data_IF_813236649423
#
_entry.id   IF_813236649423
#
_cell.length_a   1.000
_cell.length_b   1.000
_cell.length_c   1.000
_cell.angle_alpha   90.00
_cell.angle_beta   90.00
_cell.angle_gamma   90.00
#
_symmetry.space_group_name_H-M   'P 1'
#
loop_
_entity.id
_entity.type
_entity.pdbx_description
1 polymer ?
#
# COMPACT_ATOMS: atom_id res chain seq x y z
N UNK A 1 -17.24 10.60 -8.36
CA UNK A 1 -15.97 9.78 -8.26
C UNK A 1 -15.31 9.67 -8.01
N UNK A 2 -14.12 8.54 -7.37
CA UNK A 2 -13.19 8.68 -6.69
C UNK A 2 -12.54 9.42 -7.81
N UNK A 3 -11.37 9.70 -6.78
CA UNK A 3 -10.50 9.83 -7.67
C UNK A 3 -8.90 9.56 -7.78
N UNK A 4 -8.42 8.76 -9.00
CA UNK A 4 -7.00 8.23 -8.70
C UNK A 4 -5.83 8.90 -9.26
N UNK A 5 -4.57 8.38 -8.70
CA UNK A 5 -3.31 9.28 -8.67
C UNK A 5 -2.94 8.35 -9.53
N UNK A 6 -1.83 9.19 -10.80
CA UNK A 6 -1.26 8.22 -11.64
C UNK A 6 0.14 7.69 -10.96
N UNK A 7 0.36 7.65 -9.70
CA UNK A 7 1.52 7.54 -9.27
C UNK A 7 1.30 6.21 -8.22
N UNK A 8 0.08 6.73 -7.69
CA UNK A 8 -0.27 5.37 -6.61
C UNK A 8 -1.04 4.28 -7.09
N UNK A 9 -1.94 4.74 -8.44
CA UNK A 9 -2.93 3.44 -8.73
C UNK A 9 -2.57 2.79 -10.59
N UNK A 10 -1.94 3.81 -10.86
CA UNK A 10 -1.52 3.64 -12.44
C UNK A 10 0.10 3.05 -12.63
N UNK A 11 0.94 3.49 -12.48
CA UNK A 11 2.50 3.58 -12.42
C UNK A 11 3.03 3.14 -11.49
N UNK A 12 2.75 2.54 -10.53
CA UNK A 12 2.98 2.43 -9.10
C UNK A 12 2.09 1.00 -8.28
N UNK A 13 2.51 0.76 -7.39
CA UNK A 13 3.89 1.13 -6.43
C UNK A 13 4.84 -0.38 -7.40
N UNK A 14 6.35 1.34 -6.72
CA UNK A 14 7.27 0.03 -7.04
C UNK A 14 7.53 -1.17 -5.86
N UNK A 15 7.49 -2.56 -6.26
CA UNK A 15 7.18 -3.61 -4.99
C UNK A 15 8.03 -4.55 -5.37
N UNK A 16 8.16 -5.41 -4.75
CA UNK A 16 8.91 -6.88 -4.65
C UNK A 16 7.60 -7.91 -4.90
N UNK A 17 8.08 -8.10 -6.47
CA UNK A 17 6.98 -9.20 -6.66
C UNK A 17 6.67 -10.18 -5.96
N UNK A 18 5.89 -11.36 -5.93
CA UNK A 18 5.05 -11.31 -7.70
C UNK A 18 3.91 -11.01 -7.64
N UNK A 19 3.43 -10.36 -6.69
CA UNK A 19 1.70 -9.67 -6.64
C UNK A 19 1.52 -8.77 -6.10
N UNK A 20 0.84 -7.63 -6.68
CA UNK A 20 0.19 -6.47 -5.93
C UNK A 20 -0.57 -6.33 -5.41
N UNK A 21 -1.64 -7.81 -5.47
CA UNK A 21 -2.45 -8.08 -4.33
C UNK A 21 -2.35 -8.32 -3.22
N UNK A 22 -1.34 -9.63 -3.35
CA UNK A 22 -0.92 -10.33 -2.18
C UNK A 22 0.72 -10.02 -1.50
N UNK A 23 1.26 -9.47 -2.47
CA UNK A 23 2.75 -8.84 -1.17
C UNK A 23 2.78 -7.44 -1.06
N UNK A 24 2.07 -6.17 -2.35
CA UNK A 24 2.63 -5.54 -1.84
C UNK A 24 1.44 -4.72 -1.12
N UNK A 25 0.12 -5.04 -1.08
CA UNK A 25 -0.71 -4.64 -0.20
C UNK A 25 -0.81 -5.04 0.90
N UNK A 26 0.17 -6.36 1.40
CA UNK A 26 0.44 -6.77 2.59
C UNK A 26 1.63 -5.87 3.09
N UNK A 27 2.82 -5.68 2.24
CA UNK A 27 3.36 -4.90 2.53
C UNK A 27 3.39 -3.50 3.45
N UNK A 28 2.21 -2.73 2.47
CA UNK A 28 1.52 -1.49 3.41
C UNK A 28 0.68 -1.83 4.10
N UNK A 29 -0.28 -3.08 4.61
CA UNK A 29 -1.38 -2.93 5.47
C UNK A 29 -0.16 -3.50 6.98
N UNK A 30 0.83 -3.93 6.42
CA UNK A 30 1.87 -4.59 7.58
C UNK A 30 2.54 -3.39 7.98
N UNK A 31 2.60 -2.23 7.12
CA UNK A 31 3.27 -0.94 7.80
C UNK A 31 2.65 0.21 8.54
N UNK A 32 0.84 0.22 7.92
CA UNK A 32 0.27 0.83 8.34
C UNK A 32 0.32 0.17 9.69
N UNK A 33 -0.54 -0.98 10.45
CA UNK A 33 -0.07 -1.46 11.70
C UNK A 33 0.76 -1.34 12.68
N UNK A 34 1.90 -1.04 11.90
CA UNK A 34 3.25 -0.88 12.69
C UNK A 34 3.44 0.53 13.17
N UNK A 35 2.68 1.64 11.89
CA UNK A 35 2.54 2.86 12.30
C UNK A 35 1.59 3.09 13.52
N UNK A 36 0.47 2.62 13.10
CA UNK A 36 -0.49 2.78 14.55
C UNK A 36 0.10 2.02 15.91
N UNK A 37 0.96 1.14 15.92
CA UNK A 37 1.32 0.51 17.00
C UNK A 37 2.42 1.51 17.54
N UNK A 38 3.54 1.93 16.62
CA UNK A 38 4.27 3.47 16.95
C UNK A 38 5.59 3.33 17.76
N UNK A 39 5.77 1.51 17.63
CA UNK A 39 7.35 0.86 18.13
C UNK A 39 7.95 0.10 17.19
N UNK A 40 8.60 -0.83 17.48
CA UNK A 40 9.35 -2.16 16.84
C UNK A 40 8.06 -3.11 17.41
N UNK A 41 8.00 -4.07 16.26
CA UNK A 41 7.05 -4.78 17.02
C UNK A 41 8.03 -6.35 17.11
N UNK A 42 7.45 -6.77 18.26
CA UNK A 42 8.20 -7.61 18.73
C UNK A 42 7.24 -9.35 18.48
N UNK A 43 5.75 -9.61 18.48
CA UNK A 43 5.42 -10.31 18.50
C UNK A 43 4.02 -10.25 17.60
N UNK A 44 3.91 -11.08 16.51
CA UNK A 44 1.93 -10.58 15.43
C UNK A 44 1.74 -12.06 15.38
N UNK A 45 0.42 -11.80 15.06
CA UNK A 45 -0.32 -12.97 14.36
C UNK A 45 -1.08 -12.12 13.07
N UNK A 46 -0.58 -12.89 11.53
CA UNK A 46 -1.73 -12.47 11.11
C UNK A 46 -2.66 -13.81 10.37
N UNK A 47 -4.21 -13.22 10.70
CA UNK A 47 -4.83 -14.02 9.80
C UNK A 47 -5.68 -14.33 8.85
N UNK A 48 -5.43 -15.52 8.11
CA UNK A 48 -6.04 -15.20 7.02
C UNK A 48 -7.77 -16.00 7.30
N UNK A 49 -8.90 -15.24 6.51
CA UNK A 49 -10.20 -15.67 6.57
C UNK A 49 -10.22 -16.93 5.87
N UNK A 50 -10.45 -18.19 6.38
CA UNK A 50 -10.44 -19.05 5.60
C UNK A 50 -11.68 -19.28 4.38
N UNK A 51 -12.23 -18.41 4.09
CA UNK A 51 -13.38 -18.53 3.11
C UNK A 51 -12.95 -17.88 2.24
N UNK A 52 -11.45 -16.55 1.49
CA UNK A 52 -11.26 -16.42 0.88
C UNK A 52 -10.08 -16.90 -0.65
N UNK A 53 -9.14 -15.95 -0.65
CA UNK A 53 -8.67 -16.05 -1.55
C UNK A 53 -7.23 -16.98 -0.90
N UNK A 54 -6.64 -16.32 -0.15
CA UNK A 54 -5.32 -16.37 0.65
C UNK A 54 -4.77 -17.53 1.43
N UNK A 55 -5.85 -18.33 2.11
CA UNK A 55 -5.55 -20.27 2.43
C UNK A 55 -4.73 -20.91 1.65
N UNK A 56 -4.74 -20.45 0.33
CA UNK A 56 -4.74 -21.71 -1.14
C UNK A 56 -3.19 -20.80 -1.62
N UNK A 57 -2.92 -19.09 -1.03
CA UNK A 57 -1.75 -18.64 -2.17
C UNK A 57 -0.94 -17.63 -1.23
N UNK A 58 -1.52 -17.46 0.42
CA UNK A 58 -0.44 -16.72 0.99
C UNK A 58 1.16 -17.28 0.60
N UNK A 59 1.75 -18.55 0.93
CA UNK A 59 3.05 -18.86 0.77
C UNK A 59 3.50 -18.10 -0.75
N UNK A 60 2.72 -18.72 -1.49
CA UNK A 60 3.24 -18.96 -3.24
C UNK A 60 3.13 -17.44 -4.02
N UNK A 61 2.51 -16.58 -3.43
CA UNK A 61 1.99 -15.07 -3.73
C UNK A 61 2.77 -13.92 -2.98
N UNK A 62 3.54 -14.30 -1.81
CA UNK A 62 3.97 -13.48 -0.93
C UNK A 62 3.85 -12.39 0.12
N UNK A 63 2.13 -12.69 0.47
CA UNK A 63 1.79 -12.67 1.70
C UNK A 63 2.52 -12.73 2.54
N UNK A 64 3.04 -13.51 3.22
CA UNK A 64 3.50 -14.31 4.69
C UNK A 64 5.00 -13.03 4.67
N UNK A 65 5.55 -13.24 3.99
CA UNK A 65 6.64 -12.12 3.55
C UNK A 65 6.51 -10.60 3.84
N UNK A 66 5.41 -10.43 2.86
CA UNK A 66 5.04 -9.08 2.97
C UNK A 66 4.25 -8.16 3.83
N UNK A 67 3.72 -9.32 4.52
CA UNK A 67 3.32 -8.89 6.22
C UNK A 67 4.15 -8.61 7.13
N UNK A 68 5.45 -10.00 6.60
CA UNK A 68 6.15 -9.76 7.67
C UNK A 68 7.47 -8.40 7.22
N UNK A 69 7.41 -7.79 6.31
CA UNK A 69 8.14 -6.83 5.46
C UNK A 69 7.60 -5.58 6.04
N UNK A 70 6.54 -5.61 6.28
CA UNK A 70 5.72 -4.63 6.10
C UNK A 70 5.92 -4.15 7.99
N UNK A 71 5.37 -5.04 9.04
CA UNK A 71 5.70 -5.06 10.24
C UNK A 71 7.05 -4.63 10.77
N UNK A 72 8.25 -5.25 9.84
CA UNK A 72 9.48 -5.10 10.65
C UNK A 72 9.75 -3.39 9.57
N UNK A 73 9.26 -3.09 9.13
CA UNK A 73 9.11 -1.27 8.31
C UNK A 73 10.10 -1.36 7.24
N UNK A 74 10.45 -2.10 6.92
CA UNK A 74 11.22 -2.62 5.17
C UNK A 74 10.23 -1.57 4.54
N UNK A 75 10.78 -1.00 3.23
CA UNK A 75 10.00 -0.20 1.95
C UNK A 75 9.89 -1.43 1.17
N UNK A 76 8.94 -1.81 0.41
CA UNK A 76 8.80 -2.34 -0.93
C UNK A 76 9.71 -3.17 -1.85
N UNK A 77 10.55 -1.41 -1.80
CA UNK A 77 11.87 -2.34 -2.73
C UNK A 77 12.61 -2.37 -2.25
N UNK A 78 12.96 -2.23 -0.78
CA UNK A 78 13.89 -3.06 -0.13
C UNK A 78 14.05 -4.26 -0.31
N UNK A 79 15.82 -4.27 -0.70
CA UNK A 79 16.35 -5.29 -0.93
C UNK A 79 16.31 -6.64 -0.39
N UNK A 80 15.93 -6.39 0.90
CA UNK A 80 15.73 -7.53 2.16
C UNK A 80 14.17 -7.70 2.35
N UNK A 81 13.30 -7.22 1.45
CA UNK A 81 11.96 -7.33 1.85
C UNK A 81 11.21 -8.71 1.27
N UNK A 82 11.61 -9.85 0.63
CA UNK A 82 11.72 -10.87 -0.18
C UNK A 82 12.57 -12.04 1.16
N UNK A 83 13.75 -11.63 1.83
CA UNK A 83 13.62 -12.17 2.79
C UNK A 83 13.42 -11.83 4.42
N UNK A 84 12.68 -10.98 4.66
CA UNK A 84 11.70 -10.61 5.59
C UNK A 84 11.76 -11.65 6.71
N UNK A 85 11.31 -12.65 6.45
CA UNK A 85 10.52 -14.14 7.19
C UNK A 85 11.95 -14.43 8.15
N UNK A 86 12.85 -14.55 7.37
CA UNK A 86 14.52 -14.61 7.68
C UNK A 86 14.75 -13.43 8.42
N UNK A 87 14.43 -12.30 8.54
CA UNK A 87 15.08 -11.28 8.89
C UNK A 87 14.56 -10.96 10.23
N UNK A 88 13.29 -11.62 10.48
CA UNK A 88 12.36 -11.47 11.58
C UNK A 88 12.80 -12.43 12.75
N UNK A 89 13.53 -13.56 11.87
CA UNK A 89 13.81 -14.82 13.01
C UNK A 89 15.12 -14.44 13.41
N UNK A 90 16.39 -13.58 13.10
CA UNK A 90 16.95 -12.76 13.03
C UNK A 90 17.20 -12.12 14.21
N UNK A 91 16.25 -11.60 14.09
CA UNK A 91 15.85 -10.32 14.97
C UNK A 91 15.12 -10.37 16.18
N UNK A 92 14.85 -12.07 16.59
CA UNK A 92 13.50 -12.09 17.37
C UNK A 92 12.41 -11.83 17.00
N UNK A 93 11.73 -11.43 16.13
CA UNK A 93 10.46 -10.95 16.20
C UNK A 93 9.46 -12.09 15.40
N UNK A 94 8.95 -12.49 16.65
CA UNK A 94 7.64 -13.69 16.62
C UNK A 94 6.82 -13.35 15.75
N UNK A 95 6.21 -14.12 14.43
CA UNK A 95 4.95 -13.60 13.59
C UNK A 95 4.67 -15.23 13.25
N UNK A 96 3.16 -14.85 13.34
CA UNK A 96 2.63 -16.40 13.41
C UNK A 96 1.72 -15.92 12.00
N UNK A 97 1.32 -17.10 11.38
CA UNK A 97 0.53 -17.30 9.99
C UNK A 97 -0.61 -18.17 10.21
N UNK A 98 -2.17 -17.93 10.53
CA UNK A 98 -2.98 -18.70 10.19
C UNK A 98 -4.65 -18.55 9.64
N UNK A 99 -4.87 -19.72 9.55
CA UNK A 99 -6.11 -19.53 8.67
C UNK A 99 -7.54 -19.85 9.73
N UNK A 100 -8.30 -19.00 9.68
CA UNK A 100 -9.62 -19.09 10.93
C UNK A 100 -10.64 -18.20 9.78
N UNK A 101 -11.82 -18.57 10.03
CA UNK A 101 -12.56 -18.13 10.10
C UNK A 101 -13.24 -16.37 10.67
N UNK A 102 -12.84 -15.42 10.07
CA UNK A 102 -13.18 -14.37 10.01
C UNK A 102 -14.76 -13.73 9.87
N UNK A 103 -15.35 -14.56 9.29
CA UNK A 103 -17.22 -14.01 8.98
C UNK A 103 -16.80 -13.10 7.93
N UNK A 104 -15.72 -12.76 7.35
CA UNK A 104 -15.52 -11.73 6.42
C UNK A 104 -16.31 -11.85 5.24
N UNK A 105 -16.77 -11.00 4.11
CA UNK A 105 -17.31 -11.18 2.96
C UNK A 105 -15.88 -10.84 1.85
N UNK A 106 -14.93 -9.80 1.98
CA UNK A 106 -13.98 -9.92 1.17
C UNK A 106 -13.07 -10.92 0.67
N UNK A 107 -12.84 -11.56 -0.52
CA UNK A 107 -11.71 -12.76 -0.54
C UNK A 107 -10.40 -12.25 0.06
N UNK A 108 -9.65 -11.01 -0.01
CA UNK A 108 -8.84 -10.58 0.43
C UNK A 108 -8.42 -9.90 1.29
N UNK A 109 -9.35 -11.00 2.59
CA UNK A 109 -9.48 -10.37 3.95
C UNK A 109 -8.36 -11.00 5.17
N UNK A 110 -7.92 -10.06 5.69
CA UNK A 110 -7.01 -10.46 6.78
C UNK A 110 -6.47 -9.65 7.86
N UNK A 111 -6.99 -10.44 9.31
CA UNK A 111 -6.39 -9.90 10.72
C UNK A 111 -4.98 -9.59 10.95
N UNK A 112 -4.65 -8.48 11.64
CA UNK A 112 -3.25 -8.78 12.17
C UNK A 112 -3.53 -8.11 13.65
N UNK A 113 -3.19 -9.47 14.56
CA UNK A 113 -3.09 -9.00 15.77
C UNK A 113 -1.46 -8.96 16.53
N UNK A 114 -1.32 -7.59 17.25
CA UNK A 114 0.00 -7.03 17.78
C UNK A 114 0.06 -7.35 18.86
N UNK A 115 0.68 -8.36 19.54
CA UNK A 115 1.24 -8.79 21.16
C UNK A 115 1.84 -7.62 22.05
N UNK A 116 1.91 -7.13 22.98
CA UNK A 116 2.67 -6.50 24.01
C UNK A 116 3.69 -6.94 23.93
N UNK A 117 4.18 -8.59 24.54
CA UNK A 117 5.22 -9.46 23.91
C UNK A 117 5.05 -10.56 23.84
N UNK A 118 5.78 -11.61 23.44
CA UNK A 118 5.80 -12.88 22.67
C UNK A 118 4.07 -13.50 23.91
N UNK A 119 4.09 -14.23 23.28
CA UNK A 119 2.85 -15.14 24.11
C UNK A 119 2.22 -13.91 25.33
N UNK A 120 2.21 -12.76 25.02
CA UNK A 120 1.57 -11.95 25.82
C UNK A 120 0.00 -11.95 25.35
N UNK A 121 -0.80 -10.62 25.90
CA UNK A 121 -2.20 -10.23 25.30
C UNK A 121 -2.00 -9.23 24.08
N UNK A 122 -3.10 -9.56 23.43
CA UNK A 122 -3.15 -8.70 21.95
C UNK A 122 -3.15 -6.94 22.30
N UNK A 123 -2.47 -6.15 22.29
CA UNK A 123 -2.51 -4.55 22.54
C UNK A 123 -3.31 -4.11 21.55
N UNK A 124 -2.86 -4.52 20.09
CA UNK A 124 -3.52 -3.69 19.07
C UNK A 124 -3.98 -4.80 17.95
N UNK A 125 -5.30 -4.48 17.35
CA UNK A 125 -5.56 -5.83 16.16
C UNK A 125 -6.71 -4.69 15.21
N UNK A 126 -6.03 -5.05 13.80
CA UNK A 126 -7.11 -4.45 12.81
C UNK A 126 -6.99 -5.69 11.32
N UNK A 127 -8.25 -5.38 11.33
CA UNK A 127 -9.09 -6.44 10.24
C UNK A 127 -8.93 -5.37 8.85
N UNK A 128 -8.53 -6.01 8.01
CA UNK A 128 -7.94 -5.24 6.39
C UNK A 128 -8.09 -6.18 5.52
N UNK A 129 -8.11 -5.08 4.43
CA UNK A 129 -8.66 -6.12 3.01
C UNK A 129 -7.85 -5.24 1.85
N UNK A 130 -7.20 -6.61 0.85
CA UNK A 130 -6.39 -6.03 -0.31
C UNK A 130 -7.71 -5.26 -1.37
N UNK A 131 -7.96 -4.21 -1.47
CA UNK A 131 -8.46 -4.16 -2.73
C UNK A 131 -8.06 -3.90 -4.15
N UNK A 132 -6.35 -4.39 -4.28
CA UNK A 132 -6.61 -4.89 -5.25
C UNK A 132 -5.11 -3.76 -6.09
N UNK A 133 -4.39 -3.96 -6.63
CA UNK A 133 -3.42 -3.07 -7.46
C UNK A 133 -2.22 -2.82 -6.65
N UNK A 134 -2.04 -3.16 -5.52
CA UNK A 134 -1.48 -2.83 -4.55
C UNK A 134 -1.78 -1.86 -3.09
N UNK A 135 -3.52 -1.22 -3.46
CA UNK A 135 -4.38 -0.72 -2.70
C UNK A 135 -4.80 -2.04 -1.66
N UNK A 136 -5.12 -1.30 -0.72
CA UNK A 136 -5.79 -1.83 0.88
C UNK A 136 -6.85 -0.64 1.30
N UNK A 137 -6.93 -1.70 2.02
CA UNK A 137 -8.34 -0.74 3.07
C UNK A 137 -8.04 -1.35 4.72
N UNK A 138 -8.10 -0.76 5.77
CA UNK A 138 -8.22 -0.96 7.44
C UNK A 138 -9.72 -0.83 7.63
N UNK A 139 -10.32 -1.86 7.84
CA UNK A 139 -12.13 -1.56 8.25
C UNK A 139 -12.36 -1.69 9.59
N UNK A 140 -11.36 -2.52 10.50
CA UNK A 140 -12.08 -2.17 11.55
C UNK A 140 -10.60 -1.85 12.29
N UNK A 141 -10.67 -1.72 13.28
CA UNK A 141 -9.66 -1.45 14.32
C UNK A 141 -9.75 -1.53 16.23
N UNK A 142 -9.46 -1.93 16.50
CA UNK A 142 -9.15 -2.49 18.05
C UNK A 142 -10.90 -2.77 18.69
N UNK A 143 -11.68 -3.28 17.93
CA UNK A 143 -13.50 -3.45 17.62
C UNK A 143 -14.14 -2.22 16.87
N UNK A 144 -13.88 -1.05 16.71
CA UNK A 144 -14.59 -0.15 16.28
C UNK A 144 -14.26 -0.20 14.49
N UNK A 145 -14.96 -0.09 14.13
CA UNK A 145 -15.11 0.28 12.63
C UNK A 145 -14.46 1.42 11.60
N UNK A 146 -13.31 1.34 10.73
CA UNK A 146 -12.66 2.54 10.21
C UNK A 146 -12.77 2.48 9.03
N UNK A 147 -12.02 3.67 8.21
CA UNK A 147 -11.93 3.55 6.36
C UNK A 147 -10.51 3.98 6.45
N UNK A 148 -9.21 3.18 6.19
CA UNK A 148 -8.16 4.26 6.48
C UNK A 148 -7.65 3.29 5.22
N UNK A 149 -7.20 4.14 4.16
CA UNK A 149 -6.83 3.64 2.53
C UNK A 149 -5.28 3.73 2.63
N UNK A 150 -4.57 4.34 3.27
CA UNK A 150 -3.16 4.81 3.27
C UNK A 150 -3.00 6.32 2.47
N UNK A 151 -3.87 6.78 2.41
CA UNK A 151 -3.99 7.78 1.00
C UNK A 151 -3.78 9.58 1.83
N UNK A 152 -4.24 9.31 3.29
CA UNK A 152 -3.92 10.66 4.32
C UNK A 152 -3.46 10.34 5.09
N UNK A 153 -2.91 11.11 6.46
CA UNK A 153 -2.82 10.91 7.57
C UNK A 153 -4.14 10.87 8.44
N UNK A 154 -4.09 10.24 9.79
CA UNK A 154 -4.89 9.92 9.96
C UNK A 154 -4.91 10.09 11.31
N UNK A 155 -5.64 9.90 12.36
CA UNK A 155 -5.40 9.87 13.68
C UNK A 155 -6.81 8.78 13.96
N UNK A 156 -6.15 8.62 15.20
CA UNK A 156 -7.65 7.53 15.99
C UNK A 156 -7.37 7.70 17.24
N UNK A 157 -8.52 8.96 17.96
CA UNK A 157 -8.89 8.79 19.25
C UNK A 157 -10.09 7.83 20.05
N UNK A 158 -9.39 6.91 20.46
CA UNK A 158 -10.54 6.61 21.92
C UNK A 158 -10.84 6.90 22.71
N UNK A 159 -11.79 6.89 23.31
CA UNK A 159 -12.28 7.55 24.36
C UNK A 159 -13.39 6.65 25.22
N UNK A 160 -13.70 7.08 26.56
CA UNK A 160 -14.77 6.78 27.05
C UNK A 160 -16.14 7.37 27.39
N UNK A 161 -16.97 7.17 27.77
CA UNK A 161 -18.39 7.93 27.78
C UNK A 161 -18.43 9.38 28.23
N UNK A 162 -19.15 9.79 27.53
CA UNK A 162 -19.48 11.30 28.45
C UNK A 162 -18.19 12.12 27.81
N UNK A 163 -16.87 11.66 27.06
CA UNK A 163 -15.92 12.78 26.73
C UNK A 163 -15.91 12.90 24.96
N UNK A 164 -17.00 12.34 24.82
CA UNK A 164 -17.37 13.03 23.03
C UNK A 164 -17.69 14.11 22.93
N UNK A 165 -18.33 14.65 23.71
CA UNK A 165 -18.59 16.03 23.00
C UNK A 165 -17.43 17.20 23.32
N UNK A 166 -16.84 16.52 24.13
CA UNK A 166 -15.60 17.57 24.52
C UNK A 166 -14.88 17.73 23.72
N UNK A 167 -14.69 16.28 23.10
CA UNK A 167 -13.64 16.05 21.92
C UNK A 167 -13.85 16.70 20.72
N UNK A 168 -15.15 16.04 20.25
CA UNK A 168 -15.76 16.75 19.04
C UNK A 168 -15.74 18.26 19.09
N UNK A 169 -15.88 19.30 20.45
CA UNK A 169 -16.00 20.53 20.69
C UNK A 169 -14.47 20.93 20.36
N UNK A 170 -13.73 20.32 20.70
CA UNK A 170 -12.17 20.72 20.44
C UNK A 170 -11.97 20.61 19.20
N UNK A 171 -12.05 19.63 18.29
CA UNK A 171 -11.53 19.13 17.25
C UNK A 171 -12.13 20.19 16.26
N UNK A 172 -13.74 20.38 16.40
CA UNK A 172 -14.25 21.47 15.93
C UNK A 172 -13.71 22.99 15.80
N UNK A 173 -13.10 23.40 16.99
CA UNK A 173 -12.61 24.28 16.94
C UNK A 173 -11.50 25.10 16.34
N UNK A 174 -10.57 23.63 15.83
CA UNK A 174 -9.72 23.38 15.81
C UNK A 174 -10.10 23.64 14.26
N UNK A 175 -11.07 23.34 13.45
CA UNK A 175 -11.25 23.34 11.95
C UNK A 175 -10.94 21.70 11.54
N UNK A 176 -10.51 20.89 12.60
CA UNK A 176 -11.04 19.42 12.16
C UNK A 176 -11.97 18.96 11.65
N UNK A 177 -11.63 17.84 10.55
CA UNK A 177 -12.82 16.88 9.66
C UNK A 177 -12.39 15.65 10.66
N UNK A 178 -13.62 14.68 10.89
CA UNK A 178 -13.73 13.63 11.81
C UNK A 178 -14.95 13.19 11.56
N UNK A 179 -14.76 11.65 11.86
CA UNK A 179 -16.19 11.03 12.07
C UNK A 179 -16.09 9.67 13.87
N UNK A 180 -17.22 10.02 13.94
CA UNK A 180 -17.39 9.75 15.13
C UNK A 180 -17.68 7.83 14.95
N UNK A 181 -17.15 6.93 15.68
CA UNK A 181 -17.55 5.96 15.54
C UNK A 181 -17.74 5.37 16.95
N UNK A 182 -18.85 4.25 16.65
CA UNK A 182 -18.96 3.30 17.93
C UNK A 182 -18.70 1.76 17.87
N UNK A 183 -18.44 0.64 18.87
CA UNK A 183 -18.05 -0.46 18.86
C UNK A 183 -18.82 -1.31 17.98
N UNK A 184 -18.37 -2.01 16.83
CA UNK A 184 -19.12 -2.93 15.74
C UNK A 184 -19.76 -3.72 16.98
N UNK A 185 -21.13 -4.39 16.05
CA UNK A 185 -22.08 -5.40 17.04
C UNK A 185 -21.46 -6.52 16.52
N UNK A 186 -20.67 -7.18 15.92
CA UNK A 186 -19.72 -8.17 16.57
C UNK A 186 -18.35 -8.20 16.20
N UNK A 187 -17.42 -7.36 16.69
CA UNK A 187 -15.81 -6.90 16.40
C UNK A 187 -15.32 -8.44 16.32
N UNK A 188 -14.86 -8.17 15.00
CA UNK A 188 -13.59 -8.94 15.02
C UNK A 188 -11.88 -8.71 15.38
N UNK A 189 -12.09 -7.78 15.86
CA UNK A 189 -10.98 -6.75 16.72
C UNK A 189 -10.86 -6.44 17.87
N UNK A 190 -12.15 -7.32 18.65
CA UNK A 190 -12.58 -6.43 20.28
C UNK A 190 -11.17 -7.38 21.37
N UNK A 191 -10.34 -7.55 20.72
CA UNK A 191 -9.70 -8.67 21.87
C UNK A 191 -8.60 -7.56 22.44
N UNK A 192 -7.95 -6.36 21.39
CA UNK A 192 -7.75 -5.11 21.58
C UNK A 192 -8.03 -4.14 21.94
N UNK A 193 -9.25 -4.27 22.50
CA UNK A 193 -10.62 -3.25 22.96
C UNK A 193 -9.58 -2.24 24.00
N UNK A 194 -9.14 -1.18 24.37
CA UNK A 194 -9.13 -0.27 26.05
C UNK A 194 -10.65 -0.76 26.48
N UNK A 195 -10.63 -1.07 28.29
CA UNK A 195 -11.29 -0.97 28.92
C UNK A 195 -11.93 0.29 29.38
N UNK A 196 -13.04 0.39 29.00
CA UNK A 196 -13.76 1.73 28.85
C UNK A 196 -14.28 2.12 27.77
N UNK A 197 -13.65 1.85 26.52
CA UNK A 197 -13.40 2.68 25.12
C UNK A 197 -14.99 2.41 24.96
N UNK A 198 -15.72 3.87 24.76
CA UNK A 198 -17.23 3.41 24.22
C UNK A 198 -17.30 4.01 22.71
N UNK A 199 -16.24 4.85 22.61
CA UNK A 199 -16.76 5.64 20.86
C UNK A 199 -15.00 6.00 20.51
N UNK A 200 -14.72 6.17 19.44
CA UNK A 200 -13.32 6.09 18.61
C UNK A 200 -13.58 7.65 17.35
N UNK A 201 -13.05 8.61 17.53
CA UNK A 201 -12.76 9.57 16.73
C UNK A 201 -11.82 9.17 15.71
N UNK A 202 -11.83 9.31 14.50
CA UNK A 202 -11.41 8.97 13.13
C UNK A 202 -10.85 10.49 12.48
N UNK A 203 -10.23 11.16 12.68
CA UNK A 203 -9.42 12.22 12.45
C UNK A 203 -8.53 12.67 11.00
N UNK A 204 -8.96 13.58 10.27
CA UNK A 204 -8.21 13.64 9.13
C UNK A 204 -6.89 14.76 9.52
N UNK A 205 -5.96 14.37 9.96
CA UNK A 205 -5.25 15.52 10.57
C UNK A 205 -4.73 16.84 9.41
N UNK A 206 -4.67 16.01 8.13
CA UNK A 206 -4.88 16.93 6.89
C UNK A 206 -5.48 18.42 7.20
N UNK A 207 -6.65 17.89 7.95
CA UNK A 207 -7.85 19.24 8.26
C UNK A 207 -7.55 20.45 9.19
N UNK A 208 -6.36 20.11 9.79
CA UNK A 208 -6.14 20.20 11.20
C UNK A 208 -4.52 21.43 10.92
N UNK A 209 -4.87 22.60 11.63
CA UNK A 209 -3.51 23.42 11.62
C UNK A 209 -2.26 22.72 12.26
N UNK A 210 -1.17 22.87 11.13
CA UNK A 210 0.33 22.52 11.38
C UNK A 210 0.15 20.74 11.93
N UNK A 211 -1.06 20.44 10.74
CA UNK A 211 -1.40 18.67 11.46
C UNK A 211 -1.19 18.27 13.02
N UNK A 212 -1.35 19.02 14.03
CA UNK A 212 -1.38 18.88 15.71
C UNK A 212 -3.03 18.72 16.01
N UNK A 213 -2.98 17.53 16.76
CA UNK A 213 -4.03 17.65 17.28
C UNK A 213 -4.80 18.54 18.72
N UNK A 214 -5.36 19.35 19.11
CA UNK A 214 -5.89 19.86 20.25
C UNK A 214 -5.21 19.11 21.59
N UNK A 215 -4.46 19.81 22.82
CA UNK A 215 -4.45 19.14 23.87
C UNK A 215 -5.25 18.57 24.18
N UNK A 216 -6.88 18.84 24.29
CA UNK A 216 -7.67 18.84 25.28
C UNK A 216 -8.39 17.31 24.73
N UNK A 217 -8.59 17.26 23.13
CA UNK A 217 -9.01 15.60 22.48
C UNK A 217 -7.53 14.89 22.95
N UNK A 218 -6.73 15.00 22.69
CA UNK A 218 -5.37 14.21 23.49
C UNK A 218 -6.13 13.69 25.35
N UNK A 219 -5.54 15.12 25.84
CA UNK A 219 -5.85 14.18 27.29
C UNK A 219 -7.32 13.70 27.76
N UNK A 220 -7.89 14.15 26.97
CA UNK A 220 -9.52 13.54 27.17
C UNK A 220 -9.50 11.83 26.50
N UNK A 221 -8.47 11.66 25.81
CA UNK A 221 -8.29 10.44 24.63
C UNK A 221 -8.03 9.33 26.32
N UNK A 222 -8.25 7.81 25.92
CA UNK A 222 -7.90 6.63 26.34
C UNK A 222 -6.60 6.07 26.21
N UNK A 223 -7.26 6.29 24.29
CA UNK A 223 -5.72 6.21 23.46
C UNK A 223 -5.63 7.18 22.33
N UNK A 224 -4.17 6.96 21.62
CA UNK A 224 -4.07 8.09 20.88
C UNK A 224 -3.54 7.30 19.34
N UNK A 225 -3.71 6.98 18.26
CA UNK A 225 -3.46 6.30 17.54
C UNK A 225 -2.92 7.20 15.88
N UNK A 226 -1.68 7.00 15.06
CA UNK A 226 -1.68 8.01 14.23
C UNK A 226 -1.29 6.88 13.08
N UNK A 227 -1.28 7.37 11.76
CA UNK A 227 -0.96 6.43 10.36
C UNK A 227 -0.88 7.03 9.76
N UNK A 228 0.48 7.58 9.02
CA UNK A 228 0.98 8.37 7.98
C UNK A 228 0.39 7.59 6.40
N UNK A 229 -0.07 8.51 5.11
CA UNK A 229 0.44 7.89 4.59
C UNK A 229 0.97 7.16 3.87
N UNK A 230 0.79 6.18 2.97
CA UNK A 230 1.69 4.74 2.31
C UNK A 230 1.40 4.76 0.80
N UNK A 231 1.45 5.96 -0.05
CA UNK A 231 1.50 6.26 -1.21
C UNK A 231 2.34 7.25 -1.58
N UNK A 232 2.85 6.77 -3.19
CA UNK A 232 3.69 7.88 -3.26
C UNK A 232 3.21 9.41 -3.38
N UNK A 233 1.93 9.97 -3.59
CA UNK A 233 1.52 11.13 -3.78
C UNK A 233 0.53 11.12 -2.72
N UNK A 234 0.62 11.25 -0.99
CA UNK A 234 -0.76 11.51 -0.22
C UNK A 234 -1.74 12.82 -0.96
N UNK A 235 -2.95 12.44 -0.97
CA UNK A 235 -3.97 13.03 -1.23
C UNK A 235 -3.91 14.38 -0.41
N UNK A 236 -4.96 15.30 -1.33
CA UNK A 236 -5.12 16.60 -0.48
C UNK A 236 -6.30 15.78 0.09
N UNK A 237 -7.24 16.78 0.97
CA UNK A 237 -8.50 16.54 1.21
C UNK A 237 -9.66 17.39 0.67
N UNK A 238 -8.91 18.55 0.13
CA UNK A 238 -9.92 19.14 -0.83
C UNK A 238 -8.72 19.08 -2.16
N UNK A 239 -8.99 18.42 -3.17
CA UNK A 239 -8.07 18.53 -3.99
C UNK A 239 -8.98 19.83 -5.14
N UNK A 240 -8.00 20.34 -6.10
CA UNK A 240 -7.99 21.40 -6.63
C UNK A 240 -9.69 20.37 -7.32
N UNK A 241 -10.24 21.69 -8.79
CA UNK A 241 -11.18 21.14 -9.58
C UNK A 241 -10.05 21.38 -10.75
N UNK A 242 -9.76 20.41 -11.40
CA UNK A 242 -9.07 20.17 -12.45
C UNK A 242 -10.30 19.68 -13.67
N UNK A 243 -9.15 18.46 -14.42
CA UNK A 243 -10.29 17.48 -15.51
C UNK A 243 -10.08 16.34 -15.26
N UNK A 244 -10.79 15.76 -15.24
CA UNK A 244 -11.44 13.89 -15.02
C UNK A 244 -12.07 13.04 -15.97
N UNK A 245 -11.59 13.80 -17.17
CA UNK A 245 -12.20 13.16 -18.62
C UNK A 245 -11.43 13.68 -19.64
N UNK A 246 -11.27 12.86 -20.50
CA UNK A 246 -10.17 13.41 -21.54
C UNK A 246 -10.88 14.62 -22.29
N UNK A 247 -12.18 15.04 -22.55
CA UNK A 247 -13.15 15.85 -22.72
C UNK A 247 -11.94 17.27 -22.30
N UNK A 248 -12.30 16.77 -20.76
CA UNK A 248 -11.92 17.96 -19.78
C UNK A 248 -10.47 18.57 -19.60
N UNK A 249 -9.55 17.61 -20.21
CA UNK A 249 -8.23 17.40 -20.16
C UNK A 249 -8.09 18.19 -21.62
N UNK A 250 -8.99 17.79 -22.38
CA UNK A 250 -8.39 18.57 -23.87
C UNK A 250 -9.01 20.56 -23.89
N UNK A 251 -10.29 20.42 -23.21
CA UNK A 251 -10.28 21.77 -22.86
C UNK A 251 -8.82 22.47 -22.17
N UNK A 252 -9.10 21.87 -21.13
CA UNK A 252 -8.07 22.08 -20.19
C UNK A 252 -6.45 22.65 -20.70
N UNK A 253 -6.14 22.04 -21.79
CA UNK A 253 -5.17 22.29 -22.98
C UNK A 253 -4.95 23.45 -23.75
N UNK A 254 -6.68 23.32 -24.07
CA UNK A 254 -6.80 24.41 -25.57
C UNK A 254 -6.85 26.23 -24.45
N UNK A 255 -7.41 25.92 -23.13
CA UNK A 255 -7.34 26.89 -22.48
C UNK A 255 -6.34 27.97 -21.97
N UNK A 256 -5.11 27.14 -21.42
CA UNK A 256 -4.28 27.03 -20.95
C UNK A 256 -2.88 27.35 -22.10
N UNK A 257 -2.97 26.75 -22.91
CA UNK A 257 -2.28 26.93 -24.63
C UNK A 257 -1.01 25.20 -23.90
N UNK A 258 -1.67 24.38 -23.08
CA UNK A 258 -0.77 23.39 -22.94
C UNK A 258 -1.02 22.28 -23.60
N UNK A 259 0.67 22.03 -24.15
CA UNK A 259 0.90 21.16 -25.56
C UNK A 259 1.31 19.81 -25.29
N UNK A 260 1.37 19.35 -24.24
CA UNK A 260 1.95 17.93 -24.08
C UNK A 260 1.34 17.10 -23.18
N UNK A 261 1.04 15.79 -23.21
CA UNK A 261 0.11 15.30 -21.88
C UNK A 261 1.21 14.67 -20.84
N UNK A 262 2.76 15.25 -20.94
CA UNK A 262 2.91 14.71 -19.42
C UNK A 262 3.18 16.76 -18.89
N UNK A 263 2.74 17.56 -19.41
CA UNK A 263 2.24 19.23 -18.29
C UNK A 263 1.00 18.60 -17.74
N UNK A 264 -0.20 18.27 -18.65
CA UNK A 264 -1.49 17.43 -18.28
C UNK A 264 -1.21 16.72 -17.24
N UNK A 265 -0.21 15.47 -17.62
CA UNK A 265 -0.20 14.92 -16.08
C UNK A 265 0.29 15.07 -14.84
N UNK A 266 1.21 16.48 -15.23
CA UNK A 266 1.54 17.24 -13.67
C UNK A 266 0.75 17.71 -13.12
N UNK A 267 -0.17 18.99 -13.78
CA UNK A 267 -1.02 19.25 -13.40
C UNK A 267 -2.21 18.73 -12.69
N UNK A 268 -2.64 17.66 -13.66
CA UNK A 268 -3.63 16.49 -12.87
C UNK A 268 -2.95 16.08 -11.27
N UNK A 269 -1.91 15.66 -11.34
CA UNK A 269 -1.48 14.49 -9.80
C UNK A 269 -0.93 16.15 -9.04
N UNK A 270 -0.61 17.48 -9.13
CA UNK A 270 -0.29 18.75 -8.38
C UNK A 270 -1.41 19.32 -7.75
N UNK A 271 -2.14 19.04 -8.60
CA UNK A 271 -3.90 19.02 -8.18
C UNK A 271 -4.73 18.26 -7.27
N UNK A 272 -4.46 17.23 -7.26
CA UNK A 272 -4.93 15.96 -6.71
C UNK A 272 -4.53 15.59 -5.00
N UNK A 273 -3.10 15.47 -5.24
CA UNK A 273 -2.09 15.73 -4.33
C UNK A 273 -1.27 16.39 -3.68
N UNK A 274 -0.51 16.19 -2.92
CA UNK A 274 0.71 17.15 -1.91
C UNK A 274 2.13 17.48 -2.51
N UNK A 275 2.47 16.56 -3.34
CA UNK A 275 3.39 16.73 -4.20
C UNK A 275 3.62 17.72 -5.45
N UNK A 276 4.63 18.92 -5.37
CA UNK A 276 4.56 20.01 -6.14
C UNK A 276 5.61 19.23 -7.95
N UNK A 277 5.25 19.92 -8.28
CA UNK A 277 6.28 18.97 -10.11
C UNK A 277 7.84 18.81 -9.79
N UNK A 278 8.51 19.24 -8.90
CA UNK A 278 9.94 18.81 -8.72
C UNK A 278 9.89 17.76 -7.95
N UNK A 279 8.94 17.43 -7.32
CA UNK A 279 8.52 15.85 -6.58
C UNK A 279 8.02 14.72 -7.40
N UNK A 280 6.93 15.42 -8.05
CA UNK A 280 6.35 14.75 -9.29
C UNK A 280 7.71 13.77 -10.09
N UNK A 281 8.49 14.76 -11.13
CA UNK A 281 9.10 14.39 -11.86
C UNK A 281 10.47 13.52 -11.09
N UNK A 282 10.68 13.53 -10.33
CA UNK A 282 12.02 12.31 -9.21
C UNK A 282 11.28 11.71 -9.13
N UNK A 283 9.89 11.26 -8.50
CA UNK A 283 9.13 10.37 -8.34
C UNK A 283 8.87 9.32 -9.72
N UNK A 284 8.63 9.80 -10.85
CA UNK A 284 8.58 9.42 -12.19
C UNK A 284 9.85 8.34 -12.72
N UNK A 285 11.05 9.72 -12.55
CA UNK A 285 12.16 9.37 -12.58
C UNK A 285 13.02 7.76 -12.02
N UNK A 286 12.13 8.01 -10.99
CA UNK A 286 12.89 6.70 -9.53
C UNK A 286 11.56 5.38 -10.17
N UNK A 287 10.51 5.59 -10.61
CA UNK A 287 9.59 4.52 -11.34
C UNK A 287 10.25 4.39 -12.36
N UNK A 288 10.76 5.25 -13.46
CA UNK A 288 11.10 4.98 -14.92
C UNK A 288 12.69 3.80 -14.47
N UNK A 289 13.76 4.66 -13.70
CA UNK A 289 14.64 3.76 -13.45
C UNK A 289 14.27 2.33 -12.65
N UNK A 290 13.49 2.07 -12.00
CA UNK A 290 12.75 0.92 -11.61
C UNK A 290 12.68 -0.10 -12.55
N UNK A 291 11.78 0.48 -13.65
CA UNK A 291 11.59 -0.29 -14.82
C UNK A 291 12.19 -1.17 -15.23
N UNK A 292 13.40 0.18 -15.60
CA UNK A 292 14.81 0.06 -16.83
C UNK A 292 15.54 -1.39 -15.80
N UNK A 293 15.67 -0.98 -14.62
CA UNK A 293 16.67 -2.30 -13.97
C UNK A 293 16.05 -3.42 -14.46
N UNK A 294 14.28 -3.55 -13.94
CA UNK A 294 13.43 -5.10 -14.06
C UNK A 294 13.44 -5.54 -15.19
N UNK A 295 14.38 -4.95 -16.34
CA UNK A 295 14.35 -5.60 -17.96
C UNK A 295 15.72 -6.25 -17.64
N UNK A 296 16.06 -6.78 -17.24
CA UNK A 296 17.42 -7.02 -16.66
C UNK A 296 16.81 -8.44 -16.32
N UNK A 297 16.92 -10.19 -17.23
CA UNK A 297 16.69 -11.37 -16.45
C UNK A 297 16.83 -11.63 -14.98
N UNK A 298 16.91 -11.92 -14.10
CA UNK A 298 17.36 -12.42 -13.31
C UNK A 298 18.36 -13.22 -13.31
N UNK A 299 19.49 -13.53 -12.46
CA UNK A 299 20.59 -14.40 -12.29
C UNK A 299 20.74 -15.43 -12.21
N UNK A 300 21.24 -16.50 -13.83
CA UNK A 300 20.87 -18.01 -13.26
C UNK A 300 20.92 -18.79 -11.88
N UNK A 301 21.40 -18.56 -10.86
CA UNK A 301 21.84 -18.80 -9.91
C UNK A 301 20.72 -18.31 -8.76
N UNK A 302 19.82 -16.85 -9.09
CA UNK A 302 19.16 -16.73 -8.06
C UNK A 302 18.42 -17.52 -7.45
N UNK A 303 18.54 -17.82 -5.90
CA UNK A 303 18.09 -19.16 -5.23
C UNK A 303 16.05 -18.77 -5.22
N UNK A 304 15.30 -18.43 -5.76
CA UNK A 304 13.95 -18.53 -5.53
C UNK A 304 13.45 -20.18 -5.30
N UNK A 305 12.85 -20.04 -4.37
CA UNK A 305 12.31 -21.38 -3.84
C UNK A 305 11.31 -21.98 -5.08
N UNK A 306 10.58 -21.32 -5.69
CA UNK A 306 9.31 -21.52 -6.04
C UNK A 306 9.29 -20.75 -7.71
N UNK A 307 9.85 -20.91 -8.20
CA UNK A 307 10.06 -20.18 -9.86
C UNK A 307 8.24 -20.78 -10.21
N UNK A 308 7.33 -20.32 -10.82
CA UNK A 308 6.10 -20.04 -10.98
C UNK A 308 5.99 -19.77 -12.98
N UNK A 309 7.29 -19.47 -13.08
CA UNK A 309 7.36 -19.00 -14.68
C UNK A 309 8.92 -20.02 -14.85
N UNK A 310 8.95 -20.01 -16.12
CA UNK A 310 10.44 -20.72 -16.51
C UNK A 310 11.30 -19.60 -17.08
N UNK A 311 12.52 -19.51 -16.66
CA UNK A 311 13.54 -17.92 -17.10
C UNK A 311 13.64 -18.68 -18.57
N UNK A 312 13.23 -17.91 -19.50
CA UNK A 312 13.63 -17.92 -20.58
C UNK A 312 13.99 -16.68 -21.73
N UNK A 313 13.49 -15.62 -20.96
CA UNK A 313 14.59 -13.95 -21.29
C UNK A 313 15.34 -13.74 -22.10
N UNK A 314 16.66 -14.55 -20.82
CA UNK A 314 17.82 -14.83 -21.32
C UNK A 314 18.28 -15.04 -22.62
N UNK A 315 16.89 -15.74 -23.37
CA UNK A 315 17.48 -17.09 -24.10
C UNK A 315 16.54 -16.58 -25.76
N UNK A 316 15.90 -15.78 -25.35
CA UNK A 316 15.43 -14.71 -26.93
C UNK A 316 16.27 -14.15 -27.80
N UNK A 317 17.28 -13.46 -27.02
CA UNK A 317 18.09 -13.26 -28.13
C UNK A 317 18.83 -13.81 -28.86
N UNK A 318 18.99 -15.22 -28.79
CA UNK A 318 19.77 -16.14 -29.69
C UNK A 318 18.55 -17.13 -30.38
N UNK A 319 17.46 -17.38 -29.83
CA UNK A 319 16.19 -18.31 -30.12
C UNK A 319 14.77 -17.85 -31.14
N UNK A 320 15.30 -16.45 -31.12
CA UNK A 320 13.63 -15.85 -31.72
C UNK A 320 13.65 -16.62 -33.23
N UNK A 321 12.48 -17.20 -33.30
CA UNK A 321 12.36 -17.97 -35.11
C UNK A 321 12.61 -16.80 -35.75
N UNK A 322 11.54 -15.80 -35.64
CA UNK A 322 11.26 -14.61 -36.85
C UNK A 322 11.97 -13.32 -35.95
N UNK A 323 12.58 -12.15 -36.89
CA UNK A 323 13.00 -11.47 -36.60
C UNK A 323 11.80 -9.78 -36.85
N UNK A 324 11.36 -9.07 -35.96
CA UNK A 324 10.40 -8.72 -35.81
C UNK A 324 10.82 -7.41 -35.32
N UNK A 325 12.53 -6.91 -35.75
CA UNK A 325 12.71 -6.22 -35.55
C UNK A 325 12.80 -5.47 -33.74
N UNK A 326 11.86 -3.86 -33.33
CA UNK A 326 12.17 -3.97 -31.98
C UNK A 326 11.18 -4.29 -31.17
N UNK A 327 9.76 -5.24 -32.07
CA UNK A 327 8.65 -6.36 -31.16
C UNK A 327 9.59 -7.03 -30.53
N UNK A 328 10.98 -7.93 -30.84
CA UNK A 328 12.17 -8.79 -30.45
C UNK A 328 12.51 -8.35 -29.07
N UNK A 329 12.79 -7.30 -29.03
CA UNK A 329 13.73 -6.78 -27.87
C UNK A 329 12.56 -6.46 -26.63
N UNK A 330 11.07 -5.35 -27.13
CA UNK A 330 10.21 -6.03 -26.29
C UNK A 330 9.50 -7.09 -25.62
N UNK A 331 9.26 -7.77 -26.37
CA UNK A 331 9.29 -9.25 -25.81
C UNK A 331 10.01 -9.85 -24.69
N UNK A 332 11.35 -9.78 -25.19
CA UNK A 332 12.60 -10.49 -24.12
C UNK A 332 12.45 -9.58 -22.72
N UNK A 333 12.34 -8.28 -22.76
CA UNK A 333 12.27 -7.08 -21.54
C UNK A 333 11.00 -7.45 -20.95
N UNK A 334 9.71 -7.65 -21.31
CA UNK A 334 8.28 -7.99 -20.86
C UNK A 334 8.58 -9.23 -20.14
N UNK A 335 8.94 -10.38 -21.00
CA UNK A 335 9.21 -11.43 -20.05
C UNK A 335 10.48 -11.46 -18.82
N UNK A 336 11.59 -10.07 -19.10
CA UNK A 336 12.61 -10.52 -18.22
C UNK A 336 11.60 -10.29 -16.62
N UNK A 337 10.92 -8.94 -17.05
CA UNK A 337 9.98 -8.42 -15.94
C UNK A 337 8.74 -9.24 -15.17
N UNK A 338 8.75 -9.89 -16.09
CA UNK A 338 7.91 -11.09 -14.95
C UNK A 338 8.67 -11.91 -14.75
N UNK A 339 9.70 -12.33 -14.72
CA UNK A 339 10.60 -13.22 -14.53
C UNK A 339 11.15 -12.70 -13.52
N UNK A 340 11.59 -11.20 -13.11
CA UNK A 340 11.84 -10.73 -11.58
C UNK A 340 10.98 -10.70 -10.98
N UNK A 341 9.58 -10.39 -11.37
CA UNK A 341 8.29 -10.37 -10.25
C UNK A 341 8.22 -12.01 -9.63
N UNK A 342 8.47 -12.43 -10.26
CA UNK A 342 7.97 -14.47 -10.21
C UNK A 342 9.58 -14.91 -8.96
N UNK A 343 10.52 -14.37 -9.56
CA UNK A 343 11.96 -14.62 -8.59
C UNK A 343 11.49 -13.45 -7.54
N UNK A 344 10.60 -13.05 -6.90
CA UNK A 344 10.89 -12.31 -5.45
C UNK A 344 11.80 -10.74 -5.53
N UNK A 345 11.85 -10.32 -6.74
CA UNK A 345 12.30 -9.10 -7.36
C UNK A 345 11.70 -7.99 -7.55
N UNK A 346 12.47 -6.86 -7.58
CA UNK A 346 12.03 -5.00 -7.58
C UNK A 346 10.88 -5.13 -8.84
N UNK A 347 9.65 -5.13 -9.13
CA UNK A 347 8.95 -4.24 -10.29
C UNK A 347 8.49 -3.40 -10.08
N UNK A 348 7.70 -2.56 -11.21
CA UNK A 348 6.67 -1.72 -10.91
C UNK A 348 5.08 -2.34 -11.43
N UNK A 349 4.26 -1.99 -10.44
CA UNK A 349 2.87 -2.69 -10.92
C UNK A 349 2.32 -1.33 -11.61
N UNK A 350 1.57 -1.85 -12.71
CA UNK A 350 1.28 -0.91 -13.90
C UNK A 350 -0.10 -1.90 -14.52
N UNK A 351 -0.68 -1.38 -14.04
CA UNK A 351 -1.71 -1.08 -12.37
C UNK A 351 -1.22 -2.30 -12.14
N UNK A 352 -1.31 -3.71 -12.24
CA UNK A 352 -0.94 -4.47 -11.14
C UNK A 352 0.46 -5.53 -11.82
N UNK A 353 0.98 -6.14 -10.55
CA UNK A 353 2.28 -6.86 -10.71
C UNK A 353 2.44 -7.99 -12.02
N UNK A 354 1.32 -8.39 -12.39
CA UNK A 354 0.93 -9.39 -13.39
C UNK A 354 1.59 -8.67 -14.80
N UNK A 355 0.99 -7.40 -15.16
CA UNK A 355 0.76 -6.25 -16.57
C UNK A 355 2.17 -5.55 -16.45
N UNK A 356 3.00 -5.76 -15.00
CA UNK A 356 3.94 -4.72 -15.11
C UNK A 356 5.59 -5.14 -15.35
N UNK A 357 5.10 -5.60 -17.15
CA UNK A 357 6.61 -6.14 -18.32
C UNK A 357 6.25 -5.06 -19.22
N UNK A 358 4.33 -4.88 -19.54
CA UNK A 358 3.97 -4.18 -20.93
C UNK A 358 4.18 -2.80 -20.71
N UNK A 359 4.35 -2.07 -19.48
CA UNK A 359 4.57 -0.73 -20.22
C UNK A 359 6.52 -0.18 -20.04
N UNK A 360 7.01 -0.79 -19.40
CA UNK A 360 8.34 -0.58 -19.13
C UNK A 360 9.28 -1.13 -20.76
N UNK A 361 8.14 -2.41 -21.07
CA UNK A 361 9.10 -3.05 -22.52
C UNK A 361 8.60 -2.38 -23.92
N UNK A 362 7.37 -1.28 -23.52
CA UNK A 362 6.70 -0.76 -24.89
C UNK A 362 7.84 0.65 -24.98
N UNK A 363 7.57 1.61 -23.68
CA UNK A 363 8.03 2.72 -23.49
C UNK A 363 9.51 2.76 -23.38
N UNK A 364 10.62 1.90 -23.16
CA UNK A 364 11.69 1.53 -22.81
C UNK A 364 12.48 1.20 -24.10
N UNK A 365 11.59 -0.22 -24.67
CA UNK A 365 11.95 -0.45 -25.70
C UNK A 365 11.97 0.25 -26.99
N UNK A 366 10.79 0.81 -26.73
CA UNK A 366 10.80 1.71 -28.38
C UNK A 366 12.04 2.94 -28.26
N UNK A 367 11.53 3.05 -26.90
CA UNK A 367 12.38 4.64 -26.80
C UNK A 367 13.60 4.57 -26.75
N UNK A 368 14.59 3.56 -26.69
CA UNK A 368 15.93 3.06 -27.17
C UNK A 368 16.15 3.23 -28.52
N UNK A 369 15.07 2.95 -29.35
CA UNK A 369 15.55 2.22 -30.60
C UNK A 369 15.20 3.92 -31.07
N UNK A 370 14.62 4.84 -30.98
CA UNK A 370 13.98 5.90 -31.48
C UNK A 370 15.10 7.27 -31.51
#
# INVERSE_FOLDING_TARGET
MKQSSILNEVLGPIMTGPSSSHTAAQGKIGRAVRNLWGRPVASAAVVYDCHGSYPNTHEGQGCDFGFTAGLLGLDMDDPRFRDSIELARRQSVEIEFRVESLKGEHPNEARVDIRTEPGGPVGLSVLSQSTGGGTFLLTEFNGFPISYDGQREKAFLICASGEEKAIAHALTEAGGQFVLRHPAERPVTAAAMPQGASSLFEVELTSLAEQKLPEEAKERSLSLYRCAPLVSVPLRLRPERGFFTAEGALKYAAEHQTVSMAELAVVYETRLGSADRTDLEQKMLHVLRAMERSMTPPPADDPVPNYLVPRQAAELDDKMPLDMGVLNGCMRNAMAVMENGCAHRVVVAAPTAGSSGVIPASVVGVGHTL
#
